data_IF_606015914311
#
_entry.id   IF_606015914311
#
_cell.length_a   1.000
_cell.length_b   1.000
_cell.length_c   1.000
_cell.angle_alpha   90.00
_cell.angle_beta   90.00
_cell.angle_gamma   90.00
#
_symmetry.space_group_name_H-M   'P 1'
#
loop_
_entity.id
_entity.type
_entity.pdbx_description
1 polymer ?
#
# COMPACT_ATOMS: atom_id res chain seq x y z
N UNK A 1 34.24 -41.96 0.61
CA UNK A 1 33.08 -40.73 1.34
C UNK A 1 33.09 -39.77 -0.05
N UNK A 2 31.60 -40.04 -0.29
CA UNK A 2 31.39 -39.71 -1.62
C UNK A 2 30.91 -37.90 -1.46
N UNK A 3 30.34 -37.28 -2.44
CA UNK A 3 30.22 -35.54 -2.59
C UNK A 3 29.14 -36.26 -3.56
N UNK A 4 28.00 -35.63 -3.42
CA UNK A 4 26.83 -35.49 -4.40
C UNK A 4 25.91 -34.52 -3.79
N UNK A 5 24.90 -33.51 -3.84
CA UNK A 5 24.60 -33.07 -5.58
C UNK A 5 23.89 -31.99 -5.01
N UNK A 6 24.06 -30.99 -6.78
CA UNK A 6 23.85 -30.18 -6.38
C UNK A 6 22.32 -29.78 -6.74
N UNK A 7 21.82 -28.38 -5.74
CA UNK A 7 20.57 -27.55 -6.66
C UNK A 7 19.18 -27.65 -6.43
N UNK A 8 18.52 -26.81 -6.57
CA UNK A 8 17.75 -25.53 -6.57
C UNK A 8 15.85 -24.91 -5.86
N UNK A 9 15.67 -24.24 -5.79
CA UNK A 9 14.37 -23.87 -5.47
C UNK A 9 13.00 -25.04 -5.51
N UNK A 10 12.65 -25.81 -4.69
CA UNK A 10 11.48 -26.46 -5.08
C UNK A 10 10.62 -26.07 -4.12
N UNK A 11 9.10 -25.13 -4.37
CA UNK A 11 8.05 -24.65 -4.11
C UNK A 11 7.29 -25.85 -3.26
N UNK A 12 7.28 -26.03 -1.74
CA UNK A 12 5.96 -26.87 -1.30
C UNK A 12 4.80 -25.71 -0.67
N UNK A 13 3.99 -25.33 -1.63
CA UNK A 13 2.85 -24.27 -1.90
C UNK A 13 1.77 -25.29 -1.56
N UNK A 14 0.91 -25.64 -0.56
CA UNK A 14 -0.62 -25.97 -0.12
C UNK A 14 -0.50 -26.20 1.17
N UNK A 15 -1.34 -25.69 1.84
CA UNK A 15 -2.35 -26.01 2.91
C UNK A 15 -2.22 -27.01 3.91
N UNK A 16 -1.80 -26.35 5.07
CA UNK A 16 -2.59 -26.57 6.84
C UNK A 16 -3.77 -24.99 7.02
N UNK A 17 -4.75 -25.00 6.50
CA UNK A 17 -5.83 -24.56 7.14
C UNK A 17 -5.87 -22.78 6.95
N UNK A 18 -6.73 -22.25 6.13
CA UNK A 18 -7.42 -21.59 6.18
C UNK A 18 -8.62 -22.05 6.52
N UNK A 19 -9.91 -21.78 6.93
CA UNK A 19 -10.20 -20.34 7.27
C UNK A 19 -10.43 -19.98 8.78
N UNK A 20 -10.75 -18.66 9.07
CA UNK A 20 -12.23 -18.25 10.07
C UNK A 20 -12.06 -17.14 10.69
N UNK A 21 -12.20 -16.06 10.96
CA UNK A 21 -12.71 -14.75 11.72
C UNK A 21 -11.84 -14.71 12.64
N UNK A 22 -11.49 -13.20 12.39
CA UNK A 22 -11.86 -11.79 12.37
C UNK A 22 -12.03 -11.48 13.78
N UNK A 23 -11.19 -10.57 13.91
CA UNK A 23 -11.27 -9.46 15.70
C UNK A 23 -9.85 -9.05 15.88
N UNK A 24 -8.52 -9.85 15.42
CA UNK A 24 -7.32 -9.10 15.82
C UNK A 24 -6.52 -8.67 14.73
N UNK A 25 -7.38 -7.31 14.48
CA UNK A 25 -6.68 -6.07 13.70
C UNK A 25 -6.42 -4.99 14.07
N UNK A 26 -5.50 -5.67 15.70
CA UNK A 26 -5.04 -5.09 16.43
C UNK A 26 -3.78 -5.29 17.19
N UNK A 27 -3.35 -6.15 16.69
CA UNK A 27 -1.79 -7.12 17.68
C UNK A 27 -0.62 -7.70 17.02
N UNK A 28 -0.61 -7.64 15.55
CA UNK A 28 0.50 -8.06 15.18
C UNK A 28 1.22 -7.40 14.26
N UNK A 29 1.30 -6.67 13.76
CA UNK A 29 1.93 -5.12 13.22
C UNK A 29 1.76 -3.65 13.90
N UNK A 30 2.07 -3.83 15.23
CA UNK A 30 1.94 -3.01 16.66
C UNK A 30 3.36 -2.92 17.02
N UNK A 31 4.63 -3.58 16.36
CA UNK A 31 5.97 -3.76 17.46
C UNK A 31 6.68 -3.69 16.25
N UNK A 32 7.26 -2.79 15.65
CA UNK A 32 8.75 -1.85 15.60
C UNK A 32 8.76 -0.56 15.75
N UNK A 33 8.68 -0.17 16.84
CA UNK A 33 8.96 1.33 16.93
C UNK A 33 10.49 1.59 17.03
N UNK A 34 11.09 1.98 15.69
CA UNK A 34 12.21 2.40 16.01
C UNK A 34 13.22 2.20 14.72
N UNK A 35 12.81 1.25 13.73
CA UNK A 35 13.30 1.35 12.76
C UNK A 35 12.96 2.12 11.47
N UNK A 36 11.46 2.30 11.63
CA UNK A 36 11.21 3.53 10.08
C UNK A 36 11.02 4.77 11.13
N UNK A 37 11.69 5.38 12.11
CA UNK A 37 12.07 6.47 12.71
C UNK A 37 12.81 7.72 11.50
N UNK A 38 12.01 8.51 10.69
CA UNK A 38 13.08 8.66 9.65
C UNK A 38 12.17 8.63 8.10
N UNK A 39 11.32 7.72 7.77
CA UNK A 39 10.37 7.86 6.40
C UNK A 39 9.50 8.49 6.38
N UNK A 40 9.47 9.48 5.36
CA UNK A 40 8.54 10.27 5.27
C UNK A 40 7.48 9.51 4.50
N UNK A 41 6.26 9.45 4.58
CA UNK A 41 4.95 9.02 3.88
C UNK A 41 4.83 10.08 2.75
N UNK A 42 4.85 9.19 1.66
CA UNK A 42 4.32 10.21 0.27
C UNK A 42 3.08 10.76 1.08
N UNK A 43 2.55 12.18 0.61
CA UNK A 43 1.57 12.70 0.29
C UNK A 43 0.48 12.31 -0.09
N UNK A 44 -0.53 12.08 0.23
CA UNK A 44 -1.88 11.24 -0.47
C UNK A 44 -3.27 12.19 -0.58
N UNK A 45 -3.89 11.84 -1.53
CA UNK A 45 -5.28 12.27 -1.85
C UNK A 45 -5.96 11.33 -2.00
N UNK A 46 -7.34 10.94 -1.70
CA UNK A 46 -7.93 10.15 -1.86
C UNK A 46 -9.72 10.91 -1.76
N UNK A 47 -9.85 10.36 -3.05
CA UNK A 47 -11.58 11.19 -3.08
C UNK A 47 -12.47 9.80 -4.31
N UNK A 48 -13.73 9.76 -3.91
CA UNK A 48 -14.76 8.85 -4.85
C UNK A 48 -15.31 9.51 -5.82
N UNK A 49 -15.45 8.36 -6.50
CA UNK A 49 -16.97 8.79 -7.50
C UNK A 49 -18.02 7.76 -7.23
N UNK A 50 -19.22 8.05 -7.85
CA UNK A 50 -19.93 6.58 -7.92
C UNK A 50 -19.61 5.06 -7.79
N UNK A 51 -18.81 5.11 -8.43
CA UNK A 51 -18.12 3.62 -8.73
C UNK A 51 -16.95 3.34 -8.21
N UNK A 52 -15.70 4.23 -7.63
CA UNK A 52 -14.66 3.74 -7.73
C UNK A 52 -14.60 4.88 -6.70
N UNK A 53 -13.26 4.31 -5.87
CA UNK A 53 -12.07 4.95 -4.94
C UNK A 53 -11.08 5.30 -5.45
N UNK A 54 -10.75 6.33 -5.36
CA UNK A 54 -9.41 6.61 -5.86
C UNK A 54 -8.07 7.29 -4.80
N UNK A 55 -6.91 6.64 -5.17
CA UNK A 55 -6.10 6.97 -4.60
C UNK A 55 -4.60 7.84 -5.27
N UNK A 56 -4.54 9.08 -5.06
CA UNK A 56 -3.03 9.92 -5.64
C UNK A 56 -1.81 9.59 -4.82
N UNK A 57 -0.86 9.13 -5.18
CA UNK A 57 0.11 9.47 -4.14
C UNK A 57 1.40 10.13 -4.67
N UNK A 58 1.95 11.50 -4.44
CA UNK A 58 3.52 11.72 -5.07
C UNK A 58 4.71 11.15 -4.59
N UNK A 59 5.03 10.43 -5.49
CA UNK A 59 6.32 9.26 -5.08
C UNK A 59 7.61 9.60 -6.71
N UNK A 60 8.01 10.84 -6.89
CA UNK A 60 8.76 11.63 -7.49
C UNK A 60 10.25 10.87 -7.38
N UNK A 61 10.74 10.50 -8.70
CA UNK A 61 12.13 10.30 -8.52
C UNK A 61 12.03 8.46 -8.17
N UNK A 62 11.20 7.54 -8.08
CA UNK A 62 11.27 6.17 -7.79
C UNK A 62 11.12 5.40 -9.90
N UNK A 63 11.83 4.55 -9.88
CA UNK A 63 10.89 3.89 -10.81
C UNK A 63 10.07 3.62 -10.60
N UNK A 64 8.97 2.97 -11.40
CA UNK A 64 7.90 2.03 -11.63
C UNK A 64 8.12 0.77 -10.39
N UNK A 65 9.48 0.22 -11.43
CA UNK A 65 9.60 -1.67 -10.72
C UNK A 65 9.85 -1.25 -9.10
N UNK A 66 10.37 -0.22 -8.16
CA UNK A 66 10.68 0.11 -7.29
C UNK A 66 9.78 -0.15 -6.23
N UNK A 67 8.62 0.44 -6.89
CA UNK A 67 7.75 0.69 -6.03
C UNK A 67 6.60 -0.58 -6.48
N UNK A 68 5.89 -0.72 -5.13
CA UNK A 68 4.86 -1.82 -4.59
C UNK A 68 3.85 -1.34 -4.27
N UNK A 69 2.76 -2.19 -4.59
CA UNK A 69 1.10 -1.48 -3.84
C UNK A 69 0.58 -2.75 -3.99
N UNK A 70 0.06 -2.94 -2.83
CA UNK A 70 -1.28 -4.21 -1.93
C UNK A 70 -2.49 -3.57 -2.07
N UNK A 71 -3.40 -4.17 -2.58
CA UNK A 71 -4.88 -3.39 -2.77
C UNK A 71 -5.40 -5.04 -1.77
N UNK A 72 -5.93 -4.20 -0.46
CA UNK A 72 -6.96 -5.42 -0.14
C UNK A 72 -8.24 -4.90 -0.09
N UNK A 73 -9.34 -5.64 0.07
CA UNK A 73 -10.97 -5.01 0.69
C UNK A 73 -11.15 -3.55 1.47
N UNK A 74 -10.50 -3.73 2.17
CA UNK A 74 -10.26 -2.44 3.14
C UNK A 74 -9.24 -1.24 2.96
N UNK A 75 -8.42 -1.62 1.98
CA UNK A 75 -7.19 -0.83 2.33
C UNK A 75 -6.43 -0.77 1.11
N UNK A 76 -5.38 -0.02 1.17
CA UNK A 76 -4.43 0.07 0.22
C UNK A 76 -2.74 0.40 0.91
N UNK A 77 -1.56 -0.70 0.45
CA UNK A 77 -0.54 -0.76 1.29
C UNK A 77 0.11 0.02 0.01
N UNK A 78 0.94 1.30 0.32
CA UNK A 78 2.32 1.88 -0.23
C UNK A 78 3.68 1.27 -0.24
N UNK A 79 4.77 0.87 -0.72
CA UNK A 79 5.59 0.89 -0.47
C UNK A 79 6.64 1.18 -2.04
N UNK A 80 7.79 1.69 -1.09
CA UNK A 80 8.80 2.08 -2.55
C UNK A 80 10.24 1.85 -1.84
N UNK A 81 11.28 2.04 -2.51
CA UNK A 81 12.66 1.66 -1.95
C UNK A 81 13.61 2.18 -2.72
N UNK A 82 14.35 3.30 -2.48
CA UNK A 82 15.31 4.55 -3.24
C UNK A 82 17.15 3.94 -2.78
N UNK A 83 17.38 3.05 -2.93
CA UNK A 83 18.82 2.65 -2.32
C UNK A 83 19.65 3.69 -2.80
N UNK A 84 19.71 4.66 -3.20
CA UNK A 84 20.75 5.95 -2.96
C UNK A 84 20.89 6.64 -2.12
N UNK A 85 20.82 6.31 -1.01
CA UNK A 85 21.56 7.02 0.32
C UNK A 85 22.60 6.65 0.67
N UNK A 86 23.54 5.41 0.03
CA UNK A 86 24.68 5.36 0.34
C UNK A 86 26.05 5.88 -0.55
N UNK A 87 25.28 6.24 -1.86
CA UNK A 87 26.49 6.90 -2.75
C UNK A 87 26.64 8.35 -2.34
N UNK A 88 25.90 9.11 -1.54
CA UNK A 88 25.75 10.33 -1.58
C UNK A 88 26.39 10.80 -0.73
N UNK A 89 26.54 10.36 0.55
CA UNK A 89 27.13 11.23 1.46
C UNK A 89 28.90 11.63 1.40
N UNK A 90 29.16 11.36 0.24
CA UNK A 90 30.33 11.53 0.05
C UNK A 90 30.91 12.55 -0.96
N UNK A 91 29.43 13.33 -1.04
CA UNK A 91 29.68 15.02 -1.96
C UNK A 91 29.51 16.46 -0.68
N UNK A 92 29.76 17.19 -1.07
CA UNK A 92 30.00 18.12 0.01
C UNK A 92 28.64 18.94 -0.60
N UNK A 93 27.42 18.88 0.02
CA UNK A 93 26.21 19.12 -0.27
C UNK A 93 26.44 20.92 1.07
N UNK A 94 26.06 21.73 -0.08
CA UNK A 94 25.59 22.85 1.32
C UNK A 94 24.17 22.71 1.39
N UNK A 95 23.08 22.17 0.72
CA UNK A 95 22.18 22.24 1.97
C UNK A 95 21.22 21.30 1.04
N UNK A 96 20.63 20.19 1.67
CA UNK A 96 20.15 19.11 1.32
C UNK A 96 18.82 18.71 2.06
N UNK A 97 17.76 19.04 1.22
CA UNK A 97 16.24 19.02 1.48
C UNK A 97 15.14 17.71 1.15
N UNK A 98 16.19 17.48 -0.46
CA UNK A 98 14.80 16.41 -1.55
C UNK A 98 15.51 15.20 -0.05
N UNK A 99 14.30 14.39 -0.11
CA UNK A 99 14.62 13.04 0.58
C UNK A 99 14.40 11.81 -0.07
N UNK A 100 15.34 10.87 0.30
CA UNK A 100 15.48 9.71 -0.42
C UNK A 100 15.44 8.43 0.63
N UNK A 101 14.94 7.43 -0.17
CA UNK A 101 14.81 6.30 1.15
C UNK A 101 13.69 5.23 0.67
N UNK A 102 13.53 4.39 1.67
CA UNK A 102 12.52 4.07 2.01
C UNK A 102 11.50 4.25 1.99
N UNK A 103 9.93 4.04 1.80
CA UNK A 103 8.56 4.13 2.33
C UNK A 103 7.94 3.11 2.62
N UNK A 104 7.51 3.06 3.59
CA UNK A 104 5.86 2.68 3.78
C UNK A 104 4.49 2.95 3.97
N UNK A 105 2.99 3.00 3.12
CA UNK A 105 2.32 4.09 4.31
C UNK A 105 0.50 2.98 3.75
N UNK A 106 0.18 2.88 4.93
CA UNK A 106 -1.21 2.12 4.26
C UNK A 106 -2.71 3.27 4.67
N UNK A 107 -3.19 2.88 3.92
CA UNK A 107 -4.36 3.93 3.71
C UNK A 107 -5.96 3.08 3.92
N UNK A 108 -6.74 3.24 4.90
CA UNK A 108 -8.03 2.71 4.89
C UNK A 108 -8.90 3.08 3.69
N UNK A 109 -9.75 2.75 3.08
CA UNK A 109 -10.74 2.91 2.37
C UNK A 109 -11.80 3.17 3.37
N UNK A 110 -12.91 4.13 3.13
CA UNK A 110 -14.04 4.54 3.21
C UNK A 110 -14.93 4.03 3.26
N UNK A 111 -14.89 2.68 2.10
CA UNK A 111 -16.31 1.36 2.05
C UNK A 111 -15.20 0.62 1.23
N UNK A 112 -15.83 -0.71 1.24
CA UNK A 112 -15.24 -2.03 0.99
C UNK A 112 -14.92 -1.83 -0.46
N UNK A 113 -13.87 -2.47 -1.57
CA UNK A 113 -13.56 -2.21 -2.85
C UNK A 113 -13.21 -3.76 -3.49
N UNK A 114 -13.26 -4.06 -5.19
CA UNK A 114 -13.39 -4.99 -5.58
C UNK A 114 -11.52 -4.61 -5.79
N UNK A 115 -10.79 -5.42 -4.64
CA UNK A 115 -9.43 -5.14 -4.72
C UNK A 115 -8.56 -5.68 -5.95
N UNK A 116 -9.38 -7.12 -6.39
CA UNK A 116 -8.85 -7.73 -7.93
C UNK A 116 -9.29 -7.03 -8.75
N UNK A 117 -10.41 -6.45 -9.03
CA UNK A 117 -9.62 -4.89 -10.04
C UNK A 117 -9.31 -3.58 -9.97
N UNK A 118 -8.88 -3.65 -8.79
CA UNK A 118 -7.74 -2.46 -8.77
C UNK A 118 -6.63 -2.41 -10.07
N UNK A 119 -6.64 -1.18 -10.62
CA UNK A 119 -5.46 -0.17 -11.16
C UNK A 119 -4.97 0.66 -10.98
N UNK A 120 -3.39 0.27 -10.88
CA UNK A 120 -2.53 1.00 -10.81
C UNK A 120 -1.73 1.82 -11.49
N UNK A 121 -2.02 2.90 -11.93
CA UNK A 121 -0.99 3.67 -12.72
C UNK A 121 0.03 4.55 -12.34
N UNK A 122 1.27 4.52 -13.13
CA UNK A 122 2.09 5.86 -12.35
C UNK A 122 2.92 6.63 -13.65
N UNK A 123 2.77 8.34 -13.38
CA UNK A 123 2.99 9.12 -14.56
C UNK A 123 3.67 10.31 -13.84
N UNK A 124 4.73 11.02 -14.04
CA UNK A 124 4.76 12.55 -14.21
C UNK A 124 5.53 12.46 -12.31
N UNK A 125 6.11 11.20 -11.53
CA UNK A 125 5.93 11.43 -10.09
C UNK A 125 4.81 11.09 -9.57
N UNK A 126 3.55 10.94 -10.02
CA UNK A 126 2.52 10.44 -9.07
C UNK A 126 2.09 9.03 -9.72
N UNK A 127 1.34 8.24 -8.59
CA UNK A 127 1.23 7.06 -8.52
C UNK A 127 -0.71 7.11 -8.08
N UNK A 128 -1.45 6.74 -8.83
CA UNK A 128 -3.00 7.19 -9.27
C UNK A 128 -3.64 5.27 -9.13
N UNK A 129 -4.07 4.97 -8.09
CA UNK A 129 -4.80 3.70 -7.70
C UNK A 129 -6.31 3.87 -7.71
N UNK A 130 -6.68 3.16 -8.72
CA UNK A 130 -8.59 3.05 -8.81
C UNK A 130 -8.85 1.61 -8.54
N UNK A 131 -9.97 1.69 -7.36
CA UNK A 131 -10.43 0.64 -6.92
C UNK A 131 -11.89 0.68 -7.12
N UNK A 132 -12.44 -0.22 -7.98
CA UNK A 132 -14.18 -0.58 -8.02
C UNK A 132 -14.81 -0.56 -6.49
N UNK A 133 -15.78 0.32 -6.10
CA UNK A 133 -16.64 0.13 -4.98
C UNK A 133 -17.17 -1.69 -4.90
N UNK A 134 -17.23 -2.14 -3.92
CA UNK A 134 -17.94 -3.54 -3.69
C UNK A 134 -19.22 -3.42 -3.86
N UNK A 135 -20.02 -2.37 -3.02
CA UNK A 135 -21.31 -2.29 -2.96
C UNK A 135 -21.21 -0.48 -3.94
N UNK A 136 -22.42 -0.13 -4.48
CA UNK A 136 -22.55 0.84 -4.67
C UNK A 136 -23.62 1.72 -3.15
N UNK A 137 -22.80 3.15 -3.03
CA UNK A 137 -23.45 3.77 -2.00
C UNK A 137 -24.83 4.25 -2.54
N UNK A 138 -25.91 3.59 -1.47
CA UNK A 138 -27.49 4.27 -1.91
C UNK A 138 -27.79 5.93 -1.50
N UNK A 139 -28.00 5.85 -2.53
CA UNK A 139 -28.07 7.54 -2.27
C UNK A 139 -29.51 7.97 -1.12
N UNK A 140 -29.30 8.39 -0.65
CA UNK A 140 -29.90 9.10 1.05
C UNK A 140 -31.46 9.50 0.28
N UNK A 141 -32.52 8.69 1.37
CA UNK A 141 -33.67 9.58 1.61
C UNK A 141 -34.22 9.91 2.38
N UNK A 142 -35.14 10.81 2.03
CA UNK A 142 -35.83 11.65 2.91
C UNK A 142 -36.84 10.26 3.68
N UNK A 143 -36.70 10.55 5.01
CA UNK A 143 -37.49 9.64 5.99
C UNK A 143 -38.87 10.40 6.61
N UNK A 144 -40.11 10.18 6.15
CA UNK A 144 -41.24 10.53 7.42
C UNK A 144 -41.12 10.30 8.08
N UNK A 145 -41.72 11.38 9.07
CA UNK A 145 -41.51 10.82 10.83
C UNK A 145 -42.88 10.45 11.14
N UNK A 146 -43.33 9.11 11.47
CA UNK A 146 -44.83 8.81 12.07
C UNK A 146 -44.72 9.71 13.78
N UNK A 147 -46.07 9.72 14.22
CA UNK A 147 -46.35 9.90 15.59
C UNK A 147 -47.13 8.62 15.94
N UNK A 148 -45.93 7.95 17.06
CA UNK A 148 -46.53 6.82 18.23
C UNK A 148 -47.72 7.50 18.79
#
# INVERSE_FOLDING_TARGET
MEREGLTPWGRDFTERAWPLLDIADRSLWGTWPGMFRGLREPTVDMHETEDEVIIEADVPGYDPKDLWVRVSADSVTLRGKLDKEREEDKNGYYIRERRSGSFQRTIRFPTPVQADKAVAKYRDGVLRIAAPKLAKTPEGRDLPIERE
#
